data_IF_818966486038
#
_entry.id   IF_818966486038
#
_cell.length_a   1.000
_cell.length_b   1.000
_cell.length_c   1.000
_cell.angle_alpha   90.00
_cell.angle_beta   90.00
_cell.angle_gamma   90.00
#
_symmetry.space_group_name_H-M   'P 1'
#
loop_
_entity.id
_entity.type
_entity.pdbx_description
1 polymer ?
#
# COMPACT_ATOMS: atom_id res chain seq x y z
N UNK A 1 3.21 -11.54 26.26
CA UNK A 1 2.94 -12.34 25.26
C UNK A 1 1.65 -11.61 24.42
N UNK A 2 1.84 -10.48 23.63
CA UNK A 2 1.08 -10.20 22.67
C UNK A 2 0.39 -11.17 21.93
N UNK A 3 -1.14 -11.12 22.66
CA UNK A 3 -1.61 -12.07 21.85
C UNK A 3 -2.46 -11.11 20.39
N UNK A 4 -1.43 -11.39 19.72
CA UNK A 4 -1.40 -11.31 17.62
C UNK A 4 -2.91 -11.35 17.54
N UNK A 5 -3.08 -10.51 16.92
CA UNK A 5 -4.70 -10.13 16.43
C UNK A 5 -4.95 -10.32 14.98
N UNK A 6 -5.31 -11.88 15.20
CA UNK A 6 -5.86 -12.82 13.86
C UNK A 6 -6.96 -12.02 13.50
N UNK A 7 -7.31 -11.97 12.32
CA UNK A 7 -8.47 -11.86 11.57
C UNK A 7 -9.13 -13.22 10.86
N UNK A 8 -10.31 -13.75 11.13
CA UNK A 8 -10.64 -14.63 9.76
C UNK A 8 -10.33 -14.45 8.55
N UNK A 9 -10.77 -15.26 8.07
CA UNK A 9 -10.70 -15.39 6.33
C UNK A 9 -11.92 -14.52 5.67
N UNK A 10 -13.27 -14.96 6.64
CA UNK A 10 -14.48 -13.96 6.47
C UNK A 10 -14.40 -13.10 6.56
N UNK A 11 -13.82 -12.52 7.84
CA UNK A 11 -13.92 -11.45 8.47
C UNK A 11 -12.97 -10.23 7.59
N UNK A 12 -11.53 -10.72 7.03
CA UNK A 12 -11.03 -9.91 6.00
C UNK A 12 -11.59 -9.71 4.63
N UNK A 13 -12.15 -10.63 4.34
CA UNK A 13 -13.59 -10.47 3.06
C UNK A 13 -14.48 -9.34 3.06
N UNK A 14 -15.02 -9.39 3.85
CA UNK A 14 -15.90 -8.36 4.97
C UNK A 14 -15.86 -7.58 5.17
N UNK A 15 -14.84 -7.26 5.62
CA UNK A 15 -13.37 -5.64 5.80
C UNK A 15 -13.64 -5.47 4.04
N UNK A 16 -12.63 -5.91 3.29
CA UNK A 16 -12.21 -5.55 2.08
C UNK A 16 -13.39 -5.62 1.42
N UNK A 17 -15.02 -6.03 1.24
CA UNK A 17 -15.90 -5.76 0.76
C UNK A 17 -16.87 -3.95 0.99
N UNK A 18 -16.62 -4.26 2.22
CA UNK A 18 -16.84 -2.54 3.03
C UNK A 18 -16.26 -1.41 2.75
N UNK A 19 -14.60 -1.49 1.98
CA UNK A 19 -14.38 -0.75 1.48
C UNK A 19 -14.49 0.12 -0.20
N UNK A 20 -14.95 -1.29 -0.52
CA UNK A 20 -16.04 -1.00 -1.86
C UNK A 20 -17.20 -0.46 -1.99
N UNK A 21 -17.79 -1.00 -0.88
CA UNK A 21 -19.21 -1.11 -0.58
C UNK A 21 -19.33 -0.35 1.10
N UNK A 22 -19.51 0.66 1.30
CA UNK A 22 -19.58 1.16 2.84
C UNK A 22 -20.87 0.86 3.29
N UNK A 23 -22.08 0.35 2.59
CA UNK A 23 -23.26 0.40 2.90
C UNK A 23 -23.70 -0.89 3.26
N UNK A 24 -22.15 -1.72 3.11
CA UNK A 24 -22.82 -3.20 4.12
C UNK A 24 -22.52 -3.16 5.39
N UNK A 25 -21.77 -1.70 6.30
CA UNK A 25 -21.66 -1.51 7.61
C UNK A 25 -23.35 -0.98 7.99
N UNK A 26 -23.71 -0.88 7.29
CA UNK A 26 -25.22 -0.47 7.49
C UNK A 26 -26.40 -1.76 8.31
N UNK A 27 -25.96 -2.76 7.75
CA UNK A 27 -26.71 -4.12 7.85
C UNK A 27 -27.18 -4.15 9.47
N UNK A 28 -28.40 -4.21 10.35
CA UNK A 28 -28.38 -4.15 11.22
C UNK A 28 -28.18 -5.58 12.08
N UNK A 29 -27.98 -6.52 11.20
CA UNK A 29 -27.93 -7.74 11.92
C UNK A 29 -26.55 -8.38 11.70
N UNK A 30 -25.96 -7.57 11.46
CA UNK A 30 -23.73 -7.13 11.16
C UNK A 30 -23.45 -7.81 12.11
N UNK A 31 -23.48 -9.66 12.77
CA UNK A 31 -22.20 -9.95 13.81
C UNK A 31 -21.07 -10.21 13.78
N UNK A 32 -20.38 -8.95 14.33
CA UNK A 32 -18.95 -8.93 14.14
C UNK A 32 -18.52 -8.84 15.60
N UNK A 33 -17.05 -9.35 16.05
CA UNK A 33 -16.39 -9.51 17.52
C UNK A 33 -16.29 -8.08 17.59
N UNK A 34 -16.25 -7.76 18.97
CA UNK A 34 -17.15 -6.29 19.58
C UNK A 34 -15.22 -5.24 19.30
N UNK A 35 -14.46 -5.96 19.51
CA UNK A 35 -13.00 -5.18 19.06
C UNK A 35 -12.16 -5.19 18.07
N UNK A 36 -12.19 -6.07 17.24
CA UNK A 36 -11.79 -6.58 16.32
C UNK A 36 -12.22 -5.56 14.96
N UNK A 37 -13.72 -5.10 15.11
CA UNK A 37 -14.08 -4.83 13.86
C UNK A 37 -15.17 -3.59 13.94
N UNK A 38 -15.09 -3.32 15.09
CA UNK A 38 -15.44 -1.39 15.29
C UNK A 38 -14.43 -0.63 14.77
N UNK A 39 -12.94 -1.52 15.02
CA UNK A 39 -12.03 -0.51 14.58
C UNK A 39 -11.68 -0.86 13.23
N UNK A 40 -11.87 -2.10 12.73
CA UNK A 40 -11.51 -1.83 10.78
C UNK A 40 -12.82 -1.39 9.94
N UNK A 41 -13.88 -0.84 11.14
CA UNK A 41 -15.05 -0.76 10.56
C UNK A 41 -14.96 1.01 10.25
N UNK A 42 -14.21 1.30 11.44
CA UNK A 42 -13.83 2.73 11.54
C UNK A 42 -12.87 3.28 10.76
N UNK A 43 -11.84 2.75 10.31
CA UNK A 43 -10.65 2.84 9.74
C UNK A 43 -11.46 2.95 8.45
N UNK A 44 -12.58 2.16 7.65
CA UNK A 44 -12.71 1.29 5.95
C UNK A 44 -13.84 2.98 6.36
N UNK A 45 -14.24 3.43 7.00
CA UNK A 45 -15.20 4.77 7.07
C UNK A 45 -14.34 5.45 6.86
N UNK A 46 -13.06 5.83 7.67
CA UNK A 46 -12.37 6.84 7.88
C UNK A 46 -11.31 7.37 6.55
N UNK A 47 -10.95 5.89 5.84
CA UNK A 47 -9.94 5.67 5.55
C UNK A 47 -9.85 6.58 3.75
N UNK A 48 -11.15 6.28 3.23
CA UNK A 48 -11.40 7.17 1.92
C UNK A 48 -11.18 8.70 1.74
N UNK A 49 -11.56 9.83 3.19
CA UNK A 49 -11.49 10.90 3.29
C UNK A 49 -9.64 11.08 3.82
N UNK A 50 -9.04 10.27 4.55
CA UNK A 50 -7.31 10.43 4.98
C UNK A 50 -6.86 10.00 3.87
N UNK A 51 -7.38 9.01 2.94
CA UNK A 51 -6.27 8.65 1.43
C UNK A 51 -6.67 10.53 0.53
N UNK A 52 -8.16 10.73 0.42
CA UNK A 52 -8.04 12.05 -0.29
C UNK A 52 -7.21 13.25 0.68
N UNK A 53 -7.54 13.41 1.73
CA UNK A 53 -6.90 14.57 2.44
C UNK A 53 -5.15 14.31 1.81
N UNK A 54 -4.61 13.39 2.07
CA UNK A 54 -3.00 12.96 1.71
C UNK A 54 -3.31 13.12 0.14
N UNK A 55 -3.70 12.46 -0.51
CA UNK A 55 -3.45 12.83 -1.77
C UNK A 55 -3.68 14.40 -2.19
N UNK A 56 -4.36 15.25 -1.53
CA UNK A 56 -4.80 16.74 -1.77
C UNK A 56 -3.44 17.30 -1.15
N UNK A 57 -2.62 17.04 -0.01
CA UNK A 57 -1.57 17.10 1.07
C UNK A 57 -0.45 16.81 -0.07
N UNK A 58 -0.56 15.75 -0.74
CA UNK A 58 1.00 15.39 -1.31
C UNK A 58 0.78 15.69 -2.96
N UNK A 59 -0.36 16.87 -3.61
CA UNK A 59 -0.47 17.35 -4.75
C UNK A 59 0.63 17.79 -5.04
N UNK A 60 1.91 17.03 -6.28
CA UNK A 60 2.90 17.61 -6.52
C UNK A 60 3.94 17.07 -5.97
N UNK A 61 4.13 16.33 -4.97
CA UNK A 61 5.15 15.75 -4.73
C UNK A 61 5.03 13.84 -4.18
N UNK A 62 4.89 13.40 -5.66
CA UNK A 62 4.94 12.03 -6.19
C UNK A 62 6.16 11.54 -5.45
N UNK A 63 6.34 10.22 -5.52
CA UNK A 63 7.95 9.47 -5.44
C UNK A 63 8.43 10.09 -6.66
N UNK A 64 8.92 10.53 -7.39
CA UNK A 64 10.14 11.05 -8.29
C UNK A 64 10.25 12.62 -8.89
N UNK A 65 9.42 13.36 -8.12
CA UNK A 65 9.26 15.24 -8.65
C UNK A 65 9.41 15.69 -7.40
N UNK A 66 11.06 15.44 -7.21
CA UNK A 66 12.08 15.97 -6.26
C UNK A 66 13.16 15.73 -5.71
N UNK A 67 12.81 14.31 -5.73
CA UNK A 67 14.67 13.48 -5.47
C UNK A 67 15.11 14.06 -6.68
N UNK A 68 16.23 14.59 -6.64
CA UNK A 68 17.18 14.89 -7.34
C UNK A 68 17.39 13.56 -7.50
N UNK A 69 18.15 12.69 -8.66
CA UNK A 69 18.18 11.30 -8.65
C UNK A 69 19.72 11.53 -8.90
N UNK A 70 20.14 11.26 -7.68
CA UNK A 70 21.49 11.22 -7.82
C UNK A 70 22.19 9.72 -8.08
N UNK A 71 22.06 9.73 -9.15
CA UNK A 71 23.13 9.27 -10.28
C UNK A 71 24.23 8.59 -9.54
N UNK A 72 24.36 7.33 -8.93
CA UNK A 72 25.57 6.79 -8.46
C UNK A 72 25.70 6.15 -9.88
N UNK A 73 27.01 6.94 -10.44
CA UNK A 73 27.67 6.54 -11.55
C UNK A 73 28.00 5.00 -11.54
N UNK A 74 27.18 4.33 -12.24
CA UNK A 74 27.57 2.88 -12.01
C UNK A 74 28.23 2.58 -12.98
N UNK A 75 29.36 1.87 -12.83
CA UNK A 75 30.62 1.19 -13.74
C UNK A 75 30.04 0.55 -14.64
N UNK A 76 30.22 0.89 -16.44
CA UNK A 76 30.10 0.06 -17.29
C UNK A 76 30.34 -1.04 -17.18
N UNK A 77 31.42 -2.12 -15.96
CA UNK A 77 31.64 -3.44 -16.29
C UNK A 77 30.98 -4.10 -15.20
N UNK A 78 30.28 -3.24 -14.36
CA UNK A 78 29.83 -3.83 -13.08
C UNK A 78 28.32 -4.71 -13.47
N UNK A 79 27.76 -5.49 -12.48
CA UNK A 79 26.78 -6.41 -12.56
C UNK A 79 25.70 -5.40 -12.65
N UNK A 80 24.68 -5.57 -13.51
CA UNK A 80 23.51 -4.87 -14.30
C UNK A 80 22.23 -4.94 -12.73
N UNK A 81 21.89 -3.60 -12.32
CA UNK A 81 20.78 -3.43 -10.95
C UNK A 81 19.66 -3.78 -11.23
N UNK A 82 19.25 -4.41 -12.40
CA UNK A 82 18.59 -4.86 -12.41
C UNK A 82 18.00 -6.53 -12.15
N UNK A 83 19.15 -7.21 -11.92
CA UNK A 83 19.12 -8.55 -11.63
C UNK A 83 19.45 -9.72 -12.77
N UNK A 84 19.66 -8.77 -13.91
CA UNK A 84 20.11 -10.00 -15.38
C UNK A 84 21.08 -10.72 -14.99
N UNK A 85 22.22 -10.62 -14.15
CA UNK A 85 23.14 -11.40 -14.36
C UNK A 85 24.31 -10.68 -15.21
N UNK A 86 23.73 -9.81 -16.18
CA UNK A 86 24.84 -9.13 -17.32
C UNK A 86 25.59 -8.13 -16.67
N UNK A 87 26.78 -7.95 -17.47
CA UNK A 87 27.58 -6.02 -17.50
C UNK A 87 26.47 -5.41 -17.79
N UNK A 88 26.32 -3.66 -16.83
CA UNK A 88 25.72 -2.70 -16.97
C UNK A 88 25.77 -2.45 -18.58
N UNK A 89 27.09 -2.51 -19.30
CA UNK A 89 27.22 -1.66 -20.74
C UNK A 89 26.75 -2.16 -21.47
N UNK A 90 26.45 -4.27 -21.30
CA UNK A 90 25.61 -5.07 -22.26
C UNK A 90 24.26 -5.46 -21.79
N UNK A 91 23.36 -4.45 -20.88
CA UNK A 91 22.01 -4.84 -20.24
C UNK A 91 21.21 -2.94 -20.42
N UNK A 92 21.45 -2.76 -18.98
CA UNK A 92 20.58 -1.36 -19.46
C UNK A 92 21.10 -0.54 -19.59
N UNK A 93 22.83 -0.22 -19.54
CA UNK A 93 23.28 0.88 -19.88
C UNK A 93 23.84 0.40 -21.87
N UNK A 94 23.01 -0.31 -22.21
CA UNK A 94 23.36 -0.42 -24.09
C UNK A 94 22.59 0.52 -24.50
N UNK A 95 22.61 1.67 -24.53
CA UNK A 95 22.65 2.97 -25.43
C UNK A 95 23.53 2.66 -26.79
#
# INVERSE_FOLDING_TARGET
LDEGWFIEERETEFVLSALVDPSLLDDPNLELDGGKVQWLARACRDLPSLLQQLYLRNRGRLPGEGAQAVSKKVERNAPCPCGSGRKYKKCCGAG
#
